data_IF_263805398811
#
_entry.id   IF_263805398811
#
_cell.length_a   1.000
_cell.length_b   1.000
_cell.length_c   1.000
_cell.angle_alpha   90.00
_cell.angle_beta   90.00
_cell.angle_gamma   90.00
#
_symmetry.space_group_name_H-M   'P 1'
#
loop_
_entity.id
_entity.type
_entity.pdbx_description
1 polymer ?
#
# COMPACT_ATOMS: atom_id res chain seq x y z
N UNK A 1 -8.71 1.69 -21.10
CA UNK A 1 -10.02 0.74 -21.16
C UNK A 1 -10.22 0.70 -22.69
N UNK A 2 -10.87 -0.26 -23.11
CA UNK A 2 -11.93 0.21 -23.75
C UNK A 2 -13.27 0.73 -23.60
N UNK A 3 -13.58 1.73 -23.90
CA UNK A 3 -14.36 2.72 -23.50
C UNK A 3 -16.00 1.39 -23.85
N UNK A 4 -16.51 1.45 -22.04
CA UNK A 4 -18.12 0.74 -22.43
C UNK A 4 -19.12 1.30 -22.58
N UNK A 5 -18.73 2.46 -23.39
CA UNK A 5 -19.27 4.05 -23.63
C UNK A 5 -20.02 3.53 -25.47
N UNK A 6 -21.26 3.28 -25.52
CA UNK A 6 -21.40 3.00 -26.60
C UNK A 6 -22.31 4.63 -27.39
N UNK A 7 -20.70 4.66 -28.03
CA UNK A 7 -21.10 6.10 -29.15
C UNK A 7 -21.93 6.08 -30.23
N UNK A 8 -23.06 7.25 -30.15
CA UNK A 8 -23.92 7.36 -31.57
C UNK A 8 -23.31 7.18 -33.25
N UNK A 9 -22.04 7.29 -33.40
CA UNK A 9 -21.51 7.28 -34.51
C UNK A 9 -20.05 5.67 -34.43
N UNK A 10 -20.19 5.01 -33.46
CA UNK A 10 -19.72 3.62 -33.64
C UNK A 10 -19.97 2.88 -34.58
N UNK A 11 -18.55 2.47 -35.04
CA UNK A 11 -18.81 1.53 -36.25
C UNK A 11 -18.77 0.21 -36.33
N UNK A 12 -19.97 -0.19 -36.39
CA UNK A 12 -20.20 -1.72 -36.08
C UNK A 12 -20.09 -2.92 -36.52
N UNK A 13 -19.49 -3.75 -35.55
CA UNK A 13 -18.91 -5.03 -36.41
C UNK A 13 -17.54 -4.92 -36.43
N UNK A 14 -16.76 -3.61 -36.03
CA UNK A 14 -15.47 -3.51 -36.20
C UNK A 14 -14.76 -3.17 -34.60
N UNK A 15 -14.59 -3.30 -33.72
CA UNK A 15 -14.45 -3.08 -32.46
C UNK A 15 -13.14 -1.96 -32.59
N UNK A 16 -12.65 -1.18 -32.33
CA UNK A 16 -11.76 -0.02 -32.12
C UNK A 16 -10.53 -0.45 -31.74
N UNK A 17 -10.37 -1.75 -30.71
CA UNK A 17 -8.89 -2.35 -30.82
C UNK A 17 -8.61 -3.34 -31.77
N UNK A 18 -9.59 -3.88 -32.39
CA UNK A 18 -9.55 -4.71 -33.85
C UNK A 18 -8.65 -3.86 -34.91
N UNK A 19 -9.49 -2.35 -35.30
CA UNK A 19 -9.24 -1.49 -36.49
C UNK A 19 -7.71 -1.00 -35.85
N UNK A 20 -7.07 -0.78 -34.72
CA UNK A 20 -5.70 -0.84 -34.53
C UNK A 20 -4.79 -1.35 -34.91
N UNK A 21 -5.00 -3.07 -34.64
CA UNK A 21 -4.00 -3.84 -35.11
C UNK A 21 -4.13 -3.98 -36.12
N UNK A 22 -5.52 -3.84 -37.35
CA UNK A 22 -5.38 -4.24 -38.67
C UNK A 22 -4.52 -2.93 -39.23
N UNK A 23 -4.80 -1.84 -38.20
CA UNK A 23 -3.63 -0.73 -39.15
C UNK A 23 -2.03 -0.96 -38.90
N UNK A 24 -1.84 -1.60 -37.93
CA UNK A 24 -0.34 -1.76 -37.65
C UNK A 24 -0.02 -3.15 -38.49
N UNK A 25 -0.78 -4.42 -39.17
CA UNK A 25 -0.48 -5.74 -40.00
C UNK A 25 -0.73 -4.76 -41.76
N UNK A 26 -1.22 -3.26 -41.53
CA UNK A 26 -1.34 -2.96 -42.92
C UNK A 26 -0.02 -2.44 -43.02
N UNK A 27 0.63 -1.75 -42.03
CA UNK A 27 2.32 -0.95 -42.37
C UNK A 27 3.18 -1.79 -43.61
N UNK A 28 3.36 -0.94 -44.47
CA UNK A 28 5.03 -1.57 -45.05
C UNK A 28 5.96 -1.78 -44.36
N UNK A 29 7.14 -2.96 -44.81
CA UNK A 29 7.89 -3.31 -43.70
C UNK A 29 8.77 -2.17 -43.14
N UNK A 30 8.95 -1.57 -44.53
CA UNK A 30 9.79 -0.14 -43.52
C UNK A 30 9.25 0.67 -42.53
N UNK A 31 7.69 0.66 -43.15
CA UNK A 31 7.01 1.93 -42.01
C UNK A 31 6.92 1.29 -40.25
N UNK A 32 6.89 -0.19 -40.57
CA UNK A 32 6.65 -0.71 -39.54
C UNK A 32 7.69 -1.18 -38.57
N UNK A 33 8.89 -0.85 -39.01
CA UNK A 33 10.05 -0.79 -38.40
C UNK A 33 10.75 0.33 -37.73
N UNK A 34 11.04 1.63 -38.98
CA UNK A 34 10.85 3.11 -38.12
C UNK A 34 10.10 3.31 -36.65
N UNK A 35 8.69 2.77 -37.09
CA UNK A 35 7.47 3.50 -36.19
C UNK A 35 8.07 2.28 -34.98
N UNK A 36 8.36 1.18 -35.00
CA UNK A 36 8.78 0.45 -33.48
C UNK A 36 9.91 0.73 -33.13
N UNK A 37 11.57 1.06 -33.91
CA UNK A 37 12.30 1.37 -33.43
C UNK A 37 12.46 2.80 -32.81
N UNK A 38 11.31 4.04 -33.28
CA UNK A 38 11.12 5.11 -32.50
C UNK A 38 10.69 5.22 -31.41
N UNK A 39 9.64 4.02 -31.19
CA UNK A 39 8.68 3.87 -29.81
C UNK A 39 9.85 2.95 -28.55
N UNK A 40 10.72 2.32 -29.34
CA UNK A 40 11.62 1.29 -28.37
C UNK A 40 12.79 2.50 -27.93
N UNK A 41 13.07 3.95 -28.58
CA UNK A 41 14.34 4.83 -28.41
C UNK A 41 13.47 5.40 -27.36
N UNK A 42 12.04 5.61 -27.36
CA UNK A 42 11.18 6.69 -26.82
C UNK A 42 11.19 6.28 -25.66
N UNK A 43 11.10 5.00 -25.14
CA UNK A 43 10.92 4.31 -24.24
C UNK A 43 12.00 3.53 -23.28
N UNK A 44 13.20 3.55 -23.86
CA UNK A 44 14.82 2.78 -23.39
C UNK A 44 15.07 3.15 -21.90
N UNK A 45 14.78 4.63 -22.45
CA UNK A 45 15.36 5.50 -21.13
C UNK A 45 14.32 5.83 -19.92
N UNK A 46 13.70 5.18 -19.91
CA UNK A 46 12.56 5.53 -19.00
C UNK A 46 11.66 3.81 -18.39
N UNK A 47 12.19 2.91 -18.90
CA UNK A 47 11.40 1.52 -18.74
C UNK A 47 12.71 0.48 -19.22
N UNK A 48 13.43 -0.77 -18.35
CA UNK A 48 13.98 -1.86 -18.71
C UNK A 48 13.20 -2.93 -19.34
N UNK A 49 13.73 -3.57 -20.52
CA UNK A 49 13.27 -4.74 -21.30
C UNK A 49 11.87 -4.46 -22.16
N UNK A 50 11.47 -3.20 -22.42
CA UNK A 50 10.78 -2.52 -23.29
C UNK A 50 10.09 -3.80 -24.37
N UNK A 51 10.95 -4.76 -24.77
CA UNK A 51 10.41 -5.12 -25.64
C UNK A 51 9.50 -6.28 -25.53
N UNK A 52 10.58 -6.89 -24.12
CA UNK A 52 9.44 -8.10 -23.48
C UNK A 52 8.73 -7.93 -23.01
N UNK A 53 8.41 -6.39 -22.18
CA UNK A 53 6.78 -5.59 -22.25
C UNK A 53 5.44 -5.70 -22.88
N UNK A 54 6.45 -5.18 -24.57
CA UNK A 54 5.45 -5.03 -25.82
C UNK A 54 4.64 -6.73 -25.96
N UNK A 55 6.09 -7.36 -25.71
CA UNK A 55 5.30 -9.12 -26.36
C UNK A 55 4.28 -9.92 -25.38
N UNK A 56 4.61 -9.48 -24.27
CA UNK A 56 3.48 -9.58 -23.08
C UNK A 56 2.48 -9.02 -23.40
N UNK A 57 2.31 -7.47 -23.44
CA UNK A 57 0.91 -6.73 -23.75
C UNK A 57 0.70 -7.75 -25.34
N UNK A 58 0.80 -7.89 -25.85
CA UNK A 58 0.38 -8.67 -27.35
C UNK A 58 -0.02 -9.96 -26.97
N UNK A 59 0.53 -10.70 -26.13
CA UNK A 59 0.05 -12.37 -25.82
C UNK A 59 -1.06 -11.89 -24.97
N UNK A 60 -1.52 -10.93 -23.87
CA UNK A 60 -2.73 -11.10 -23.42
C UNK A 60 -3.91 -9.86 -23.81
N UNK A 61 -3.73 -9.08 -25.33
CA UNK A 61 -4.89 -8.90 -25.90
C UNK A 61 -4.70 -9.71 -27.08
N UNK A 62 -4.37 -10.50 -27.60
CA UNK A 62 -4.47 -11.58 -28.85
C UNK A 62 -5.54 -12.90 -28.61
N UNK A 63 -6.44 -13.23 -29.58
CA UNK A 63 -7.14 -13.54 -29.12
C UNK A 63 -8.68 -13.72 -28.02
N UNK A 64 -8.32 -12.22 -27.36
CA UNK A 64 -9.16 -11.68 -26.13
C UNK A 64 -9.81 -10.58 -27.14
N UNK A 65 -9.36 -9.56 -27.22
CA UNK A 65 -9.20 -8.33 -27.52
C UNK A 65 -9.64 -7.86 -28.83
N UNK A 66 -8.44 -8.30 -29.78
CA UNK A 66 -8.18 -8.81 -30.93
C UNK A 66 -8.11 -9.73 -31.40
N UNK A 67 -8.77 -10.44 -32.95
CA UNK A 67 -9.28 -11.17 -33.12
C UNK A 67 -7.61 -11.89 -33.52
N UNK A 68 -7.27 -13.74 -33.06
CA UNK A 68 -6.35 -14.40 -33.32
C UNK A 68 -5.64 -14.00 -34.55
N UNK A 69 -4.18 -13.90 -35.02
CA UNK A 69 -3.53 -13.42 -36.38
C UNK A 69 -2.25 -13.83 -35.74
N UNK A 70 -1.87 -13.98 -37.38
CA UNK A 70 -0.47 -14.50 -37.69
C UNK A 70 0.30 -13.59 -37.98
N UNK A 71 1.27 -13.04 -36.58
CA UNK A 71 1.97 -11.86 -36.71
C UNK A 71 3.25 -11.92 -36.86
N UNK A 72 4.44 -10.73 -37.44
CA UNK A 72 5.72 -10.96 -37.01
C UNK A 72 6.39 -10.29 -35.90
N UNK A 73 7.15 -10.86 -35.58
CA UNK A 73 8.01 -10.54 -34.10
C UNK A 73 7.92 -8.78 -34.14
N UNK A 74 8.04 -7.86 -35.18
CA UNK A 74 8.07 -6.46 -35.15
C UNK A 74 6.42 -6.00 -35.00
N UNK A 75 5.49 -6.92 -35.59
CA UNK A 75 4.04 -6.58 -35.75
C UNK A 75 3.44 -6.70 -34.11
N UNK A 76 3.88 -7.94 -33.54
CA UNK A 76 3.51 -7.89 -32.47
C UNK A 76 4.32 -6.91 -30.98
N UNK A 77 5.66 -6.67 -31.33
CA UNK A 77 5.47 -5.81 -30.35
C UNK A 77 5.04 -4.13 -30.66
N UNK A 78 4.86 -3.88 -32.00
CA UNK A 78 3.95 -2.78 -32.26
C UNK A 78 2.20 -2.85 -31.41
N UNK A 79 1.76 -3.93 -31.97
CA UNK A 79 0.63 -3.72 -31.27
C UNK A 79 0.57 -3.92 -29.89
N UNK A 80 1.61 -4.74 -29.07
CA UNK A 80 1.74 -4.63 -27.76
C UNK A 80 1.80 -3.24 -27.66
N UNK A 81 2.65 -2.50 -27.89
CA UNK A 81 2.95 -1.22 -27.77
C UNK A 81 1.65 -0.05 -27.50
N UNK A 82 0.74 -0.04 -28.94
CA UNK A 82 -0.33 0.45 -28.86
C UNK A 82 -1.26 -0.01 -27.69
N UNK A 83 -1.20 -0.91 -27.06
CA UNK A 83 -2.41 -1.45 -26.49
C UNK A 83 -1.50 -1.37 -24.37
N UNK A 84 -0.48 -0.82 -24.59
CA UNK A 84 0.47 -0.38 -23.42
C UNK A 84 -0.25 0.98 -23.15
N UNK A 85 0.13 1.24 -21.91
CA UNK A 85 -0.56 2.76 -21.37
C UNK A 85 0.70 3.16 -20.37
N UNK A 86 1.98 3.99 -20.77
CA UNK A 86 2.41 4.87 -19.42
C UNK A 86 1.52 5.38 -18.24
N UNK A 87 1.88 5.14 -17.35
CA UNK A 87 0.65 5.85 -15.84
C UNK A 87 1.71 6.85 -15.52
N UNK A 88 1.77 7.95 -14.80
CA UNK A 88 2.56 8.68 -13.99
C UNK A 88 1.28 7.83 -12.36
N UNK A 89 2.44 7.49 -11.78
CA UNK A 89 1.54 7.01 -10.57
C UNK A 89 2.16 7.77 -9.04
N UNK A 90 2.68 9.00 -9.28
CA UNK A 90 3.37 9.38 -8.30
C UNK A 90 3.14 10.93 -8.45
N UNK A 91 2.04 11.21 -10.02
CA UNK A 91 2.02 12.49 -9.90
C UNK A 91 1.07 13.57 -9.37
N UNK A 92 0.36 12.75 -8.33
CA UNK A 92 -0.55 13.40 -7.92
C UNK A 92 -0.21 13.75 -6.22
N UNK A 93 0.06 12.69 -5.56
CA UNK A 93 0.06 12.89 -3.94
C UNK A 93 0.78 11.50 -3.27
N UNK A 94 1.61 11.44 -2.52
CA UNK A 94 2.32 10.35 -1.68
C UNK A 94 1.91 10.45 -0.23
N UNK A 95 1.42 9.99 0.44
CA UNK A 95 0.45 9.97 1.45
C UNK A 95 0.29 8.69 2.61
N UNK A 96 -0.41 8.81 3.51
CA UNK A 96 -0.77 7.31 4.56
C UNK A 96 0.46 6.59 4.44
N UNK A 97 1.37 7.02 4.83
CA UNK A 97 2.73 6.29 5.63
C UNK A 97 2.35 5.11 6.31
N UNK A 98 3.18 3.60 6.16
CA UNK A 98 3.55 2.95 6.99
C UNK A 98 5.19 3.21 7.08
N UNK A 99 5.93 2.20 7.87
CA UNK A 99 7.31 2.25 7.96
C UNK A 99 7.37 0.61 8.95
N UNK A 100 8.28 -0.16 8.49
CA UNK A 100 9.14 -1.22 8.83
C UNK A 100 10.39 -1.34 8.96
N UNK A 101 10.99 -1.99 9.39
CA UNK A 101 12.31 -2.32 9.20
C UNK A 101 12.73 -2.56 7.97
N UNK A 102 14.08 -2.58 7.19
CA UNK A 102 14.71 -3.14 6.16
C UNK A 102 14.92 -4.61 6.46
N UNK A 103 15.00 -6.01 5.60
CA UNK A 103 15.34 -6.77 5.96
C UNK A 103 16.69 -7.06 6.19
N UNK A 104 17.37 -6.19 4.72
CA UNK A 104 18.89 -5.99 4.88
C UNK A 104 19.31 -5.16 5.79
N UNK A 105 20.11 -5.33 7.19
CA UNK A 105 20.53 -4.26 7.61
C UNK A 105 22.05 -4.11 8.05
N UNK A 106 22.54 -4.21 6.42
CA UNK A 106 24.31 -4.98 6.30
C UNK A 106 24.66 -3.08 5.87
N UNK A 107 25.80 -3.02 6.17
CA UNK A 107 26.53 -1.58 5.73
C UNK A 107 25.42 -0.25 6.25
N UNK A 108 25.20 -0.55 7.43
CA UNK A 108 24.34 1.34 8.02
C UNK A 108 25.18 1.45 9.26
N UNK A 109 25.09 2.76 9.34
CA UNK A 109 25.74 3.15 10.21
C UNK A 109 25.54 2.58 11.67
N UNK A 110 26.86 2.74 12.52
CA UNK A 110 26.45 2.44 13.95
C UNK A 110 25.50 3.15 14.78
N UNK A 111 24.62 2.49 15.12
CA UNK A 111 23.39 2.56 16.03
C UNK A 111 22.28 3.43 14.91
N UNK A 112 22.40 3.10 13.56
CA UNK A 112 21.43 3.37 12.64
C UNK A 112 20.51 2.38 11.93
N UNK A 113 19.48 2.71 11.61
CA UNK A 113 18.77 1.40 11.02
C UNK A 113 18.35 2.28 9.74
N UNK A 114 18.00 0.81 8.77
CA UNK A 114 17.70 1.25 7.72
C UNK A 114 15.81 0.44 7.90
N UNK A 115 15.42 1.24 7.18
CA UNK A 115 13.47 1.41 7.27
C UNK A 115 13.23 0.90 5.69
N UNK A 116 11.87 0.29 5.64
CA UNK A 116 11.27 0.58 4.22
C UNK A 116 9.99 1.63 5.02
N UNK A 117 9.35 2.45 3.71
CA UNK A 117 8.52 3.10 4.17
C UNK A 117 7.84 3.00 2.88
N UNK A 118 5.91 2.51 2.97
CA UNK A 118 5.36 2.33 2.26
C UNK A 118 4.32 3.07 1.79
N UNK A 119 4.22 3.95 0.89
CA UNK A 119 3.15 5.25 0.33
C UNK A 119 2.14 4.87 -0.33
N UNK A 120 0.73 5.68 -0.12
CA UNK A 120 -0.32 5.04 -0.91
C UNK A 120 0.01 6.74 -1.75
N UNK A 121 -0.08 5.79 -3.26
CA UNK A 121 0.38 6.67 -4.41
C UNK A 121 -1.09 6.72 -5.25
N UNK A 122 -1.09 8.06 -5.43
CA UNK A 122 -2.58 8.76 -5.96
C UNK A 122 -1.59 9.58 -7.60
N UNK A 123 -1.88 8.52 -8.71
CA UNK A 123 -1.31 8.92 -10.10
C UNK A 123 -2.31 9.48 -10.86
N UNK A 124 -2.65 9.12 -11.99
CA UNK A 124 -3.37 9.94 -13.27
C UNK A 124 -5.11 8.44 -13.41
N UNK A 125 -6.65 9.38 -12.86
CA UNK A 125 -7.44 8.64 -12.96
C UNK A 125 -7.60 8.28 -11.03
N UNK A 126 -6.79 9.08 -10.44
CA UNK A 126 -6.88 8.96 -8.98
C UNK A 126 -6.87 7.51 -8.39
N UNK A 127 -6.34 6.52 -8.90
CA UNK A 127 -6.36 5.33 -8.29
C UNK A 127 -5.09 4.98 -7.24
N UNK A 128 -5.83 4.71 -6.28
CA UNK A 128 -4.54 4.35 -5.41
C UNK A 128 -4.28 2.92 -5.20
N UNK A 129 -2.41 3.27 -5.04
CA UNK A 129 -1.56 2.09 -5.40
C UNK A 129 -0.64 1.83 -4.56
N UNK A 130 0.10 1.40 -3.74
CA UNK A 130 1.25 1.13 -3.16
C UNK A 130 2.66 1.19 -3.90
N UNK A 131 3.36 2.04 -3.01
CA UNK A 131 4.89 2.55 -3.77
C UNK A 131 5.40 2.81 -2.40
N UNK A 132 6.75 2.50 -2.62
CA UNK A 132 7.57 1.79 -1.44
C UNK A 132 8.86 3.15 -1.61
N UNK A 133 9.85 3.66 -0.67
CA UNK A 133 11.11 4.33 -0.48
C UNK A 133 11.86 3.55 0.85
N UNK A 134 12.86 3.72 1.03
CA UNK A 134 14.04 3.29 1.44
C UNK A 134 14.58 4.21 2.21
N UNK A 135 15.41 4.41 3.15
CA UNK A 135 15.97 5.63 3.98
C UNK A 135 16.54 4.84 5.23
N UNK A 136 17.20 6.06 6.15
CA UNK A 136 18.19 5.83 7.56
C UNK A 136 17.32 6.34 8.38
N UNK A 137 17.26 5.73 9.69
CA UNK A 137 17.16 6.30 10.89
C UNK A 137 18.31 6.67 11.77
N UNK A 138 19.08 7.91 11.53
CA UNK A 138 19.99 7.72 13.00
C UNK A 138 19.54 7.34 14.07
N UNK A 139 20.59 7.48 15.04
CA UNK A 139 20.55 7.61 16.89
C UNK A 139 20.00 8.17 17.49
N UNK A 140 20.24 9.88 17.00
CA UNK A 140 19.53 10.35 17.43
C UNK A 140 17.81 11.21 16.71
N UNK A 141 17.37 10.45 16.36
CA UNK A 141 16.02 10.23 14.99
C UNK A 141 16.33 10.68 14.23
N UNK A 142 17.51 11.69 13.32
CA UNK A 142 17.59 12.28 11.97
C UNK A 142 17.28 11.01 10.84
N UNK A 143 16.24 11.44 10.22
CA UNK A 143 15.97 10.81 9.21
C UNK A 143 16.27 11.31 7.17
N UNK A 144 17.17 10.17 6.80
CA UNK A 144 17.22 10.26 5.12
C UNK A 144 16.27 9.56 4.57
N UNK A 145 16.19 9.99 3.45
CA UNK A 145 14.81 8.98 2.49
C UNK A 145 16.05 8.81 1.05
N UNK A 146 16.57 7.72 0.95
CA UNK A 146 17.25 7.42 -0.39
C UNK A 146 16.56 8.19 -1.60
N UNK A 147 17.07 8.44 -2.72
CA UNK A 147 16.63 9.16 -4.25
C UNK A 147 15.71 7.49 -4.79
N UNK A 148 15.00 7.83 -4.91
CA UNK A 148 13.79 7.09 -5.82
C UNK A 148 14.61 6.19 -6.81
N UNK A 149 14.44 5.42 -7.42
CA UNK A 149 14.78 4.77 -8.65
C UNK A 149 13.97 5.69 -9.66
N UNK A 150 14.43 6.69 -10.89
CA UNK A 150 13.67 6.73 -12.17
C UNK A 150 12.84 5.62 -12.72
N UNK A 151 12.96 4.59 -13.08
CA UNK A 151 12.62 3.46 -13.72
C UNK A 151 11.74 2.26 -12.57
N UNK A 152 9.65 2.90 -13.05
CA UNK A 152 9.56 1.78 -11.94
C UNK A 152 9.90 0.24 -13.05
N UNK A 153 9.30 -1.21 -12.20
CA UNK A 153 9.17 -2.01 -12.44
C UNK A 153 8.16 -2.66 -13.32
N UNK A 154 7.78 -3.03 -14.60
CA UNK A 154 6.60 -3.83 -14.56
C UNK A 154 6.13 -5.09 -14.09
N UNK A 155 5.72 -4.88 -12.90
CA UNK A 155 5.45 -6.11 -11.80
C UNK A 155 5.01 -7.63 -13.20
N UNK A 156 5.05 -8.98 -12.62
CA UNK A 156 4.30 -10.24 -12.55
C UNK A 156 3.62 -10.47 -11.80
N UNK A 157 2.01 -10.71 -12.48
CA UNK A 157 1.14 -11.07 -11.52
C UNK A 157 0.72 -12.88 -11.61
N UNK A 158 0.35 -13.42 -10.80
CA UNK A 158 -0.14 -14.90 -10.73
C UNK A 158 -1.20 -14.89 -9.73
N UNK A 159 -2.34 -15.48 -10.22
CA UNK A 159 -3.47 -15.94 -9.16
C UNK A 159 -2.44 -17.76 -8.27
N UNK A 160 -2.62 -17.45 -6.90
CA UNK A 160 -2.18 -18.56 -5.63
C UNK A 160 -2.77 -19.85 -6.55
N UNK A 161 -1.58 -20.36 -6.56
CA UNK A 161 -1.74 -22.15 -7.07
C UNK A 161 -3.15 -22.67 -6.40
N UNK A 162 -4.37 -22.77 -6.80
CA UNK A 162 -5.39 -23.88 -6.10
C UNK A 162 -6.26 -22.69 -5.62
N UNK A 163 -6.27 -21.48 -6.41
CA UNK A 163 -7.79 -20.30 -5.72
C UNK A 163 -7.68 -20.14 -6.87
N UNK A 164 -9.47 -19.92 -6.98
CA UNK A 164 -9.74 -19.60 -8.16
C UNK A 164 -11.37 -18.84 -8.12
N UNK A 165 -11.43 -17.80 -8.47
CA UNK A 165 -13.03 -16.97 -8.56
C UNK A 165 -12.38 -15.49 -8.33
N UNK A 166 -13.25 -14.34 -7.82
CA UNK A 166 -12.86 -13.42 -7.25
C UNK A 166 -12.25 -12.99 -5.99
N UNK A 167 -12.03 -14.12 -4.97
CA UNK A 167 -11.55 -14.11 -3.92
C UNK A 167 -10.33 -15.01 -3.45
N UNK A 168 -9.82 -15.29 -5.36
CA UNK A 168 -8.43 -15.98 -5.27
C UNK A 168 -7.18 -14.88 -4.78
N UNK A 169 -6.05 -15.19 -4.35
CA UNK A 169 -5.04 -14.46 -3.98
C UNK A 169 -4.43 -14.36 -5.04
N UNK A 170 -3.29 -13.24 -5.23
CA UNK A 170 -2.47 -12.83 -6.37
C UNK A 170 -1.33 -13.38 -5.85
N UNK A 171 -0.69 -13.51 -6.63
CA UNK A 171 0.85 -13.49 -6.19
C UNK A 171 1.72 -12.50 -7.09
N UNK A 172 2.58 -12.04 -6.32
CA UNK A 172 3.34 -10.84 -7.50
C UNK A 172 4.71 -10.51 -7.35
N UNK A 173 5.39 -10.86 -8.37
CA UNK A 173 6.42 -11.13 -8.41
C UNK A 173 7.86 -10.02 -9.10
N UNK A 174 7.92 -9.64 -8.27
CA UNK A 174 9.39 -8.20 -8.86
C UNK A 174 10.69 -8.68 -8.80
N UNK A 175 10.90 -9.81 -9.77
CA UNK A 175 12.04 -9.92 -10.61
C UNK A 175 12.52 -9.14 -11.33
N UNK A 176 14.02 -8.97 -11.59
CA UNK A 176 14.42 -7.73 -12.44
C UNK A 176 14.62 -6.15 -11.37
N UNK A 177 13.49 -6.29 -10.22
CA UNK A 177 13.88 -4.79 -9.55
C UNK A 177 14.99 -4.79 -8.70
N UNK A 178 15.75 -3.85 -9.12
CA UNK A 178 16.98 -3.48 -8.60
C UNK A 178 16.97 -2.87 -6.89
N UNK A 179 15.97 -1.55 -6.97
CA UNK A 179 15.67 -0.90 -5.86
C UNK A 179 14.52 -1.48 -5.09
N UNK A 180 13.88 -1.16 -4.46
CA UNK A 180 12.26 -1.14 -3.82
C UNK A 180 11.28 -0.42 -4.29
N UNK A 181 12.30 1.25 -4.66
CA UNK A 181 11.27 2.47 -5.30
C UNK A 181 10.51 2.32 -6.57
N UNK A 182 11.35 1.03 -7.64
CA UNK A 182 10.53 0.35 -8.75
C UNK A 182 9.59 -0.03 -8.59
N UNK A 183 9.22 -0.83 -7.70
CA UNK A 183 7.54 -1.59 -7.32
C UNK A 183 6.70 -1.06 -6.66
N UNK A 184 5.43 -0.64 -7.60
CA UNK A 184 4.35 -0.12 -7.51
C UNK A 184 3.22 -1.41 -7.68
N UNK A 185 3.04 -1.74 -6.72
CA UNK A 185 1.25 -2.67 -6.18
C UNK A 185 -0.09 -1.89 -6.80
N UNK A 186 -0.40 -2.24 -8.00
CA UNK A 186 -1.68 -1.06 -8.33
C UNK A 186 -2.81 -2.22 -8.23
N UNK A 187 -4.14 -1.92 -7.91
CA UNK A 187 -5.24 -2.96 -8.03
C UNK A 187 -5.29 -3.73 -9.52
N UNK A 188 -5.19 -5.21 -8.99
CA UNK A 188 -4.74 -6.27 -9.61
C UNK A 188 -6.45 -7.19 -9.65
N UNK A 189 -7.50 -6.87 -8.86
CA UNK A 189 -8.44 -7.81 -8.42
C UNK A 189 -10.05 -6.77 -8.41
N UNK A 190 -11.18 -7.13 -8.82
CA UNK A 190 -12.05 -6.56 -9.13
C UNK A 190 -12.23 -5.55 -7.33
N UNK A 191 -12.05 -6.26 -6.55
CA UNK A 191 -12.25 -5.91 -5.18
C UNK A 191 -11.54 -4.55 -5.11
N UNK A 192 -10.31 -4.65 -5.98
CA UNK A 192 -9.72 -3.74 -5.94
C UNK A 192 -9.41 -2.15 -6.96
N UNK A 193 -10.28 -2.15 -7.39
CA UNK A 193 -10.85 -1.30 -8.85
C UNK A 193 -10.44 0.09 -8.54
N UNK A 194 -11.07 0.56 -7.93
CA UNK A 194 -11.10 1.49 -6.86
C UNK A 194 -9.64 2.32 -6.25
N UNK A 195 -9.09 1.60 -5.58
CA UNK A 195 -8.12 1.67 -4.65
C UNK A 195 -7.35 0.19 -4.21
N UNK A 196 -6.06 0.73 -3.70
CA UNK A 196 -5.59 0.13 -2.46
C UNK A 196 -4.93 0.76 -1.59
N UNK A 197 -5.25 1.24 -0.75
CA UNK A 197 -5.53 2.04 0.32
C UNK A 197 -5.33 1.53 1.94
N UNK A 198 -3.92 2.96 2.71
CA UNK A 198 -3.65 2.43 3.82
C UNK A 198 -3.45 1.46 4.51
N UNK A 199 -2.06 1.08 3.20
CA UNK A 199 -1.51 -0.29 3.86
C UNK A 199 -0.55 0.29 5.37
N UNK A 200 -1.00 -1.01 6.03
CA UNK A 200 -0.37 -0.84 7.30
C UNK A 200 0.65 -2.47 7.49
N UNK A 201 1.67 -1.80 7.58
CA UNK A 201 3.21 -3.11 7.52
C UNK A 201 3.48 -3.42 8.47
N UNK A 202 3.88 -4.47 9.30
CA UNK A 202 4.49 -4.90 10.11
C UNK A 202 5.72 -6.29 9.87
N UNK A 203 6.77 -6.12 10.73
CA UNK A 203 7.70 -7.07 10.49
C UNK A 203 7.09 -8.36 11.27
N UNK A 204 6.38 -9.39 11.18
CA UNK A 204 5.90 -10.42 12.21
C UNK A 204 6.74 -11.69 12.40
N UNK A 205 7.54 -11.92 13.61
CA UNK A 205 8.20 -12.85 14.15
C UNK A 205 7.71 -13.53 14.85
N UNK A 206 7.68 -15.10 13.79
CA UNK A 206 6.91 -16.26 14.24
C UNK A 206 8.36 -16.53 15.68
N UNK A 207 7.36 -17.87 16.58
CA UNK A 207 8.15 -18.23 17.55
C UNK A 207 9.51 -18.98 17.39
N UNK A 208 9.63 -19.45 15.84
CA UNK A 208 11.12 -20.25 15.72
C UNK A 208 11.99 -19.03 15.06
N UNK A 209 11.46 -17.82 15.27
CA UNK A 209 12.40 -16.81 15.14
C UNK A 209 12.42 -16.39 13.28
N UNK A 210 11.31 -16.94 12.28
CA UNK A 210 11.35 -16.68 10.88
C UNK A 210 10.49 -15.45 10.89
N UNK A 211 11.33 -14.14 10.27
CA UNK A 211 10.15 -13.38 10.23
C UNK A 211 9.39 -13.15 8.43
N UNK A 212 8.33 -12.61 8.52
CA UNK A 212 7.37 -12.27 7.40
C UNK A 212 7.12 -10.90 7.62
N UNK A 213 7.33 -10.20 6.65
CA UNK A 213 6.23 -9.03 6.85
C UNK A 213 5.02 -9.31 6.20
N UNK A 214 3.98 -8.24 6.82
CA UNK A 214 2.76 -8.49 6.58
C UNK A 214 1.79 -7.16 6.15
N UNK A 215 1.15 -6.86 5.74
CA UNK A 215 0.36 -5.42 5.15
C UNK A 215 -1.11 -5.88 4.88
N UNK A 216 -2.15 -5.03 6.33
CA UNK A 216 -3.63 -5.37 6.33
C UNK A 216 -3.41 -4.05 5.09
N UNK A 217 -4.67 -4.18 4.53
CA UNK A 217 -5.19 -2.92 3.81
C UNK A 217 -6.24 -2.74 3.11
N UNK A 218 -6.75 -2.05 2.84
CA UNK A 218 -8.32 -1.53 2.51
C UNK A 218 -8.68 -1.85 1.11
N UNK A 219 -9.20 -2.95 0.22
CA UNK A 219 -8.86 -2.68 -1.11
C UNK A 219 -10.85 -2.02 -1.54
N UNK A 220 -10.82 -1.24 -2.27
CA UNK A 220 -12.08 -0.14 -2.51
C UNK A 220 -12.21 -0.88 -3.36
N UNK A 221 -13.48 -1.69 -3.84
CA UNK A 221 -13.73 -1.38 -5.52
C UNK A 221 -14.81 -0.52 -6.59
N UNK A 222 -14.67 0.65 -5.53
CA UNK A 222 -15.69 2.01 -6.31
C UNK A 222 -16.86 1.55 -5.24
N UNK A 223 -17.13 0.64 -4.59
CA UNK A 223 -18.71 0.86 -3.66
C UNK A 223 -18.73 0.38 -2.72
N UNK A 224 -17.76 -0.63 -2.24
CA UNK A 224 -17.53 -1.79 -1.06
C UNK A 224 -16.21 -1.47 -0.58
N UNK A 225 -15.98 -1.61 0.74
CA UNK A 225 -14.76 -2.09 1.28
C UNK A 225 -14.48 -3.69 1.74
N UNK A 226 -13.02 -3.68 1.64
CA UNK A 226 -12.61 -5.18 2.80
C UNK A 226 -11.54 -5.16 2.78
N UNK A 227 -10.93 -5.71 3.88
CA UNK A 227 -9.34 -5.74 4.50
C UNK A 227 -9.46 -6.77 3.75
N UNK A 228 -7.50 -6.76 3.06
CA UNK A 228 -6.61 -8.04 2.17
C UNK A 228 -5.85 -7.95 3.22
N UNK A 229 -4.88 -8.79 3.14
CA UNK A 229 -3.51 -9.00 3.64
C UNK A 229 -2.46 -8.91 2.42
N UNK A 230 -1.57 -8.63 2.42
CA UNK A 230 -0.54 -8.50 1.82
C UNK A 230 0.53 -8.99 2.89
N UNK A 231 1.75 -10.00 1.94
CA UNK A 231 2.27 -10.98 3.01
C UNK A 231 3.62 -10.76 1.94
N UNK A 232 4.93 -10.91 2.57
CA UNK A 232 6.32 -11.20 1.73
C UNK A 232 7.14 -11.06 2.45
N UNK A 233 7.93 -12.20 2.30
CA UNK A 233 9.16 -12.90 2.92
C UNK A 233 10.29 -11.60 2.53
N UNK A 234 10.29 -11.14 1.71
CA UNK A 234 11.40 -10.74 1.39
C UNK A 234 11.51 -8.90 0.28
N UNK A 235 10.36 -8.79 -0.02
CA UNK A 235 9.61 -7.30 -0.79
C UNK A 235 10.07 -7.87 -2.32
N UNK A 236 10.51 -9.49 -2.36
CA UNK A 236 10.63 -9.63 -3.89
C UNK A 236 9.04 -10.16 -4.60
N UNK A 237 8.79 -11.09 -3.77
CA UNK A 237 7.32 -11.61 -3.88
C UNK A 237 6.46 -10.98 -3.08
N UNK A 238 5.46 -11.00 -3.05
CA UNK A 238 4.11 -10.19 -2.40
C UNK A 238 3.09 -11.22 -3.36
N UNK A 239 2.09 -11.86 -1.77
CA UNK A 239 0.86 -12.48 -1.86
C UNK A 239 -0.25 -11.68 -1.40
N UNK A 240 -1.54 -11.38 -2.15
CA UNK A 240 -2.09 -10.11 -1.78
C UNK A 240 -3.53 -11.92 -1.63
N UNK A 241 -4.10 -11.58 -0.35
CA UNK A 241 -5.12 -12.04 0.09
C UNK A 241 -6.25 -11.69 0.56
N UNK A 242 -7.34 -11.85 0.34
CA UNK A 242 -8.57 -11.04 1.17
C UNK A 242 -8.66 -11.79 2.46
N UNK A 243 -8.99 -11.07 3.42
CA UNK A 243 -9.19 -11.53 4.82
C UNK A 243 -10.93 -11.95 4.83
N UNK A 244 -11.27 -12.98 6.06
CA UNK A 244 -12.69 -13.79 5.75
C UNK A 244 -12.85 -13.34 7.28
N UNK A 245 -13.91 -13.70 7.52
CA UNK A 245 -14.85 -13.14 8.86
C UNK A 245 -15.58 -11.99 8.92
N UNK A 246 -16.48 -12.16 9.81
CA UNK A 246 -17.20 -11.04 10.58
C UNK A 246 -16.66 -9.51 10.66
N UNK A 247 -15.63 -9.77 10.70
CA UNK A 247 -14.40 -8.36 11.51
C UNK A 247 -13.52 -8.00 9.99
N UNK A 248 -14.04 -7.85 9.13
CA UNK A 248 -13.18 -7.70 7.87
C UNK A 248 -13.89 -7.12 6.81
N UNK A 249 -15.51 -6.66 7.12
CA UNK A 249 -15.67 -5.23 6.35
C UNK A 249 -15.91 -4.04 7.02
N UNK A 250 -14.38 -4.13 7.58
CA UNK A 250 -14.29 -2.71 8.39
C UNK A 250 -12.86 -1.97 7.82
N UNK A 251 -12.19 -1.38 8.34
CA UNK A 251 -11.06 -0.27 7.50
C UNK A 251 -10.21 -0.30 8.67
N UNK A 252 -8.83 -0.55 8.72
CA UNK A 252 -7.96 -0.02 10.04
C UNK A 252 -7.21 -1.02 10.38
N UNK A 253 -7.49 -2.47 10.03
CA UNK A 253 -7.10 -3.20 10.59
C UNK A 253 -5.99 -3.19 11.20
N UNK A 254 -5.01 -3.97 11.52
CA UNK A 254 -3.39 -3.69 11.78
C UNK A 254 -2.80 -5.30 12.98
N UNK A 255 -1.81 -5.62 12.48
CA UNK A 255 -1.42 -6.86 13.05
C UNK A 255 -0.47 -6.61 13.80
N UNK A 256 -0.72 -7.20 15.27
CA UNK A 256 0.59 -7.38 15.90
C UNK A 256 2.03 -7.85 15.71
N UNK A 257 3.30 -7.65 16.05
CA UNK A 257 4.45 -8.08 15.53
C UNK A 257 4.85 -9.61 15.89
N UNK A 258 3.68 -10.36 16.62
CA UNK A 258 4.18 -11.53 17.08
C UNK A 258 2.76 -12.02 17.34
N UNK A 259 3.11 -13.58 17.94
CA UNK A 259 1.23 -13.87 18.68
C UNK A 259 1.30 -13.59 20.22
N UNK A 260 -0.06 -13.31 20.14
CA UNK A 260 0.12 -13.11 21.82
C UNK A 260 -1.09 -14.11 22.33
N UNK A 261 -0.81 -14.85 23.41
CA UNK A 261 -1.00 -15.91 23.81
C UNK A 261 -1.41 -17.30 23.02
N UNK A 262 -0.48 -17.47 21.73
CA UNK A 262 -0.53 -18.34 20.93
C UNK A 262 -0.81 -17.72 19.14
N UNK A 263 -1.60 -16.88 19.76
CA UNK A 263 -2.90 -16.09 18.75
C UNK A 263 -2.16 -15.44 17.76
N UNK A 264 -2.70 -14.77 16.56
CA UNK A 264 -2.57 -13.63 15.73
C UNK A 264 -3.73 -12.71 16.74
N UNK A 265 -3.29 -11.58 16.52
CA UNK A 265 -3.90 -10.87 17.47
C UNK A 265 -3.70 -9.34 16.39
N UNK A 266 -4.75 -8.72 16.24
CA UNK A 266 -4.92 -7.11 15.33
C UNK A 266 -5.77 -6.22 16.41
N UNK A 267 -5.75 -4.97 15.80
CA UNK A 267 -6.37 -3.95 16.53
C UNK A 267 -7.65 -3.86 15.73
N UNK A 268 -8.86 -3.59 15.03
CA UNK A 268 -9.72 -3.01 14.26
C UNK A 268 -10.73 -1.37 14.90
N UNK A 269 -11.30 -1.66 14.21
CA UNK A 269 -12.38 -0.93 14.03
C UNK A 269 -13.65 -1.02 13.44
N UNK A 270 -14.67 -1.97 14.35
CA UNK A 270 -15.54 -2.91 13.77
C UNK A 270 -16.67 -2.40 13.97
N UNK A 271 -16.99 -1.26 14.77
CA UNK A 271 -18.21 -0.81 14.56
C UNK A 271 -18.09 0.92 14.32
N UNK A 272 -16.91 1.05 13.57
CA UNK A 272 -16.55 2.11 12.82
C UNK A 272 -16.10 3.31 14.03
N UNK A 273 -16.11 2.96 14.75
CA UNK A 273 -16.50 4.43 15.95
C UNK A 273 -15.02 4.06 16.98
N UNK A 274 -14.84 2.83 17.70
CA UNK A 274 -13.70 2.54 19.22
C UNK A 274 -12.49 1.64 18.47
N UNK A 275 -11.90 1.03 19.24
CA UNK A 275 -10.39 0.00 18.94
C UNK A 275 -10.96 -0.72 19.07
N UNK A 276 -10.99 -1.96 18.58
CA UNK A 276 -11.25 -3.30 18.66
C UNK A 276 -9.89 -4.34 18.86
N UNK A 277 -10.24 -4.88 19.96
CA UNK A 277 -9.08 -6.35 20.18
C UNK A 277 -9.29 -7.69 20.08
N UNK A 278 -8.91 -7.88 18.38
CA UNK A 278 -9.49 -9.24 17.70
C UNK A 278 -8.41 -10.56 17.65
N UNK A 279 -8.41 -11.32 18.20
CA UNK A 279 -7.65 -12.63 18.33
C UNK A 279 -7.79 -14.03 17.09
N UNK A 280 -7.39 -14.14 16.52
CA UNK A 280 -7.63 -15.82 15.66
C UNK A 280 -6.37 -16.89 15.45
N UNK A 281 -6.75 -17.42 15.45
CA UNK A 281 -5.63 -19.01 15.26
C UNK A 281 -5.17 -18.79 13.93
N UNK A 282 -6.28 -18.38 12.64
CA UNK A 282 -5.58 -18.26 11.49
C UNK A 282 -5.51 -16.87 10.70
N UNK A 283 -4.48 -16.40 10.12
CA UNK A 283 -4.12 -15.03 9.90
C UNK A 283 -5.05 -14.29 8.86
N UNK A 284 -5.67 -15.44 8.06
CA UNK A 284 -6.58 -15.15 6.99
C UNK A 284 -8.39 -14.97 7.45
N UNK A 285 -8.81 -15.95 8.67
CA UNK A 285 -9.96 -15.54 9.22
C UNK A 285 -10.08 -14.95 10.92
N UNK A 286 -11.30 -14.01 10.65
CA UNK A 286 -10.84 -12.67 11.75
C UNK A 286 -12.76 -12.66 11.96
N UNK A 287 -12.96 -13.18 13.11
CA UNK A 287 -14.47 -12.95 13.45
C UNK A 287 -14.54 -12.42 15.17
N UNK A 288 -15.50 -11.74 15.56
CA UNK A 288 -16.16 -10.69 16.72
C UNK A 288 -15.16 -9.90 17.15
N UNK A 289 -14.42 -9.88 18.44
CA UNK A 289 -13.81 -8.85 19.01
C UNK A 289 -14.32 -8.68 20.30
N UNK A 290 -13.25 -7.67 21.23
CA UNK A 290 -13.39 -6.80 22.61
C UNK A 290 -13.00 -5.81 22.26
N UNK A 291 -14.35 -4.98 22.65
CA UNK A 291 -13.46 -3.30 22.36
C UNK A 291 -12.51 -2.92 23.76
N UNK A 292 -11.88 -2.39 23.48
CA UNK A 292 -10.77 -2.06 23.89
C UNK A 292 -10.35 -0.26 24.55
N UNK A 293 -10.97 0.47 23.10
CA UNK A 293 -10.24 2.26 23.44
C UNK A 293 -11.93 2.63 22.93
N UNK A 294 -12.32 3.27 24.21
CA UNK A 294 -13.61 4.70 23.50
C UNK A 294 -12.78 5.55 23.06
N UNK A 295 -13.71 6.71 22.36
CA UNK A 295 -13.64 8.32 22.67
C UNK A 295 -13.97 8.51 23.72
N UNK A 296 -13.00 9.65 24.36
CA UNK A 296 -13.33 10.15 25.58
C UNK A 296 -12.95 11.86 25.29
N UNK A 297 -12.56 11.74 24.56
CA UNK A 297 -11.86 13.51 24.39
C UNK A 297 -12.85 14.43 22.75
N UNK A 298 -12.90 16.09 23.13
CA UNK A 298 -13.40 16.21 21.87
C UNK A 298 -12.86 15.96 20.61
N UNK A 299 -11.65 15.80 20.44
CA UNK A 299 -10.69 15.68 19.15
C UNK A 299 -10.27 14.32 18.33
N UNK A 300 -11.17 12.91 19.46
CA UNK A 300 -12.12 11.39 19.26
C UNK A 300 -13.85 11.18 19.19
N UNK A 301 -14.19 12.04 19.37
CA UNK A 301 -15.80 12.28 19.78
C UNK A 301 -16.51 11.72 18.31
N UNK A 302 -16.09 11.41 17.00
CA UNK A 302 -16.41 11.12 16.23
C UNK A 302 -16.27 9.86 15.60
N UNK A 303 -14.71 9.32 16.27
CA UNK A 303 -14.51 7.95 16.06
C UNK A 303 -12.57 8.20 16.66
N UNK A 304 -11.93 6.72 17.05
CA UNK A 304 -10.89 6.61 17.08
C UNK A 304 -10.28 5.30 16.42
N UNK A 305 -8.96 5.26 16.13
CA UNK A 305 -8.56 4.15 15.18
C UNK A 305 -6.74 4.21 15.62
N UNK A 306 -6.49 2.92 15.12
CA UNK A 306 -4.98 2.73 15.25
C UNK A 306 -4.73 3.61 14.06
N UNK A 307 -3.55 3.89 13.81
CA UNK A 307 -2.71 4.02 12.88
C UNK A 307 -1.99 2.99 12.27
N UNK A 308 -1.23 2.75 12.47
CA UNK A 308 -0.56 1.32 12.42
C UNK A 308 -0.68 0.10 13.46
N UNK A 309 0.90 -0.94 12.99
CA UNK A 309 0.85 -2.28 14.08
C UNK A 309 1.04 -1.03 15.11
N UNK A 310 0.62 -2.12 16.33
CA UNK A 310 1.46 -2.01 17.89
C UNK A 310 3.29 -1.92 17.39
N UNK A 311 3.47 -1.46 18.37
CA UNK A 311 4.92 -1.29 18.64
C UNK A 311 5.27 -1.59 19.89
N UNK A 312 5.93 -2.77 20.32
CA UNK A 312 6.58 -3.55 21.71
C UNK A 312 7.53 -2.87 22.35
N UNK A 313 7.45 -2.18 23.18
CA UNK A 313 8.60 -1.40 23.84
C UNK A 313 8.38 -1.87 25.42
N UNK A 314 9.29 -1.51 26.28
CA UNK A 314 9.67 -2.20 27.79
C UNK A 314 8.24 -1.65 28.65
N UNK A 315 7.65 -0.89 28.31
CA UNK A 315 6.46 -0.50 29.08
C UNK A 315 5.07 -0.89 28.48
N UNK A 316 4.87 -2.01 27.68
CA UNK A 316 3.45 -2.53 27.08
C UNK A 316 3.38 -2.31 25.36
N UNK A 317 2.38 -2.17 24.87
CA UNK A 317 2.30 -2.11 23.39
C UNK A 317 1.96 -0.62 23.61
N UNK A 318 2.98 0.15 22.96
CA UNK A 318 2.53 1.86 22.13
C UNK A 318 1.75 1.48 21.12
N UNK A 319 0.70 2.25 21.15
CA UNK A 319 -0.26 2.45 19.28
C UNK A 319 -0.27 3.87 19.25
N UNK A 320 0.05 3.90 18.15
CA UNK A 320 -0.42 5.30 17.29
C UNK A 320 -1.56 5.35 16.85
N UNK A 321 -2.46 6.49 17.45
CA UNK A 321 -4.14 6.90 17.39
C UNK A 321 -3.71 7.87 16.27
N UNK A 322 -4.77 7.57 15.55
CA UNK A 322 -5.83 8.44 15.00
C UNK A 322 -7.50 9.05 15.84
N UNK A 323 -7.52 10.40 15.75
CA UNK A 323 -9.20 10.49 16.89
C UNK A 323 -9.67 11.47 15.30
N UNK A 324 -10.78 11.70 15.57
CA UNK A 324 -11.65 12.49 14.67
C UNK A 324 -12.42 13.15 15.06
N UNK A 325 -11.88 14.68 15.24
CA UNK A 325 -12.84 15.45 15.99
C UNK A 325 -14.37 16.17 15.03
N UNK A 326 -14.45 17.58 15.55
CA UNK A 326 -15.38 18.42 14.87
C UNK A 326 -15.11 18.73 13.42
N UNK A 327 -16.11 18.89 12.44
CA UNK A 327 -15.56 19.13 11.41
C UNK A 327 -14.12 18.20 10.63
N UNK A 328 -14.50 17.24 10.85
CA UNK A 328 -13.52 15.84 10.23
C UNK A 328 -11.96 16.17 10.24
N UNK A 329 -11.62 17.24 11.27
CA UNK A 329 -10.47 17.22 11.96
C UNK A 329 -9.70 15.87 12.63
N UNK A 330 -8.55 15.28 11.82
CA UNK A 330 -7.73 14.12 11.98
C UNK A 330 -6.80 14.72 12.70
N UNK A 331 -6.72 14.12 13.74
CA UNK A 331 -5.29 14.50 14.83
C UNK A 331 -4.37 12.74 15.09
N UNK A 332 -3.57 12.90 15.25
CA UNK A 332 -2.82 11.98 15.75
C UNK A 332 -2.45 11.83 17.28
N UNK A 333 -2.68 10.49 18.24
CA UNK A 333 -2.30 10.48 19.56
C UNK A 333 -2.05 9.17 19.78
N UNK A 334 -1.67 8.92 20.72
CA UNK A 334 -0.94 7.91 21.38
C UNK A 334 -1.86 6.92 22.96
N UNK A 335 -1.76 5.80 22.76
CA UNK A 335 -1.71 5.01 24.15
C UNK A 335 -1.14 4.19 24.08
N UNK A 336 -1.27 3.27 25.49
CA UNK A 336 -0.07 2.04 26.02
C UNK A 336 -0.99 1.04 26.70
N UNK A 337 -1.13 -0.11 25.37
CA UNK A 337 -2.13 -1.14 26.31
C UNK A 337 -0.91 -2.45 27.00
N UNK A 338 -1.42 -3.14 27.90
CA UNK A 338 -1.06 -3.98 28.69
C UNK A 338 -0.14 -5.12 27.59
N UNK A 339 0.98 -5.59 28.04
CA UNK A 339 1.55 -6.48 27.29
C UNK A 339 1.02 -7.72 27.30
N UNK A 340 0.71 -8.64 27.91
CA UNK A 340 -0.01 -9.66 28.14
C UNK A 340 -1.68 -10.18 27.68
N UNK A 341 -2.30 -8.55 28.12
CA UNK A 341 -3.40 -8.66 27.85
C UNK A 341 -4.14 -7.22 27.05
N UNK A 342 -3.59 -7.10 25.58
CA UNK A 342 -3.75 -5.87 24.99
C UNK A 342 -5.22 -5.12 24.94
N UNK A 343 -5.90 -6.16 25.48
CA UNK A 343 -7.30 -5.91 25.74
C UNK A 343 -7.25 -4.59 26.50
N UNK A 344 -6.57 -4.34 27.69
CA UNK A 344 -6.72 -3.42 28.89
C UNK A 344 -5.38 -2.04 28.02
N UNK A 345 -6.29 -1.32 28.28
CA UNK A 345 -5.98 0.02 28.15
C UNK A 345 -5.05 0.96 29.37
N UNK A 346 -3.69 0.92 29.22
CA UNK A 346 -2.98 1.49 30.79
C UNK A 346 -2.81 2.80 30.67
N UNK A 347 -2.50 3.54 29.76
CA UNK A 347 -2.52 5.21 29.13
C UNK A 347 -2.55 5.59 28.34
N UNK A 348 -3.33 7.21 27.74
CA UNK A 348 -2.86 7.42 26.82
C UNK A 348 -2.97 8.85 26.94
N UNK A 349 -2.40 9.53 25.80
CA UNK A 349 -2.27 11.32 25.52
C UNK A 349 -3.53 11.52 25.58
N UNK A 350 -4.06 12.54 26.35
CA UNK A 350 -5.44 13.62 26.38
C UNK A 350 -5.50 14.35 25.16
N UNK A 351 -4.54 15.13 24.88
CA UNK A 351 -4.03 15.93 24.04
C UNK A 351 -3.64 15.45 22.52
N UNK A 352 -3.85 15.95 21.39
CA UNK A 352 -3.16 15.56 20.24
C UNK A 352 -1.53 15.49 20.07
N UNK A 353 -0.73 14.58 19.64
CA UNK A 353 0.66 14.82 19.90
C UNK A 353 0.82 15.70 17.87
N UNK A 354 0.16 15.27 17.37
CA UNK A 354 -0.27 16.03 15.97
C UNK A 354 -1.33 16.28 15.34
N UNK A 355 -1.78 17.80 14.64
CA UNK A 355 -3.29 18.25 13.87
C UNK A 355 -2.18 19.16 13.23
N UNK A 356 -3.02 19.26 12.10
CA UNK A 356 -2.65 20.38 10.81
C UNK A 356 -2.57 21.80 11.65
N UNK A 357 -1.62 22.15 11.25
CA UNK A 357 -1.37 23.67 11.48
C UNK A 357 -2.46 24.47 10.48
N UNK A 358 -2.56 25.76 10.87
CA UNK A 358 -3.69 26.44 9.56
C UNK A 358 -2.75 26.21 7.92
N UNK A 359 -1.58 26.29 7.82
CA UNK A 359 -1.45 26.45 7.01
C UNK A 359 -0.52 25.14 6.47
N UNK A 360 -1.05 24.32 7.28
CA UNK A 360 -1.18 22.75 6.68
C UNK A 360 -2.54 22.16 6.28
N UNK A 361 -3.31 22.78 6.14
CA UNK A 361 -4.63 22.32 6.27
C UNK A 361 -5.12 22.22 4.91
N UNK A 362 -4.60 22.80 3.29
CA UNK A 362 -4.39 22.93 2.10
C UNK A 362 -4.07 21.68 1.63
N UNK A 363 -4.95 20.66 0.83
CA UNK A 363 -4.98 19.39 0.10
C UNK A 363 -6.09 18.72 -0.35
N UNK A 364 -5.65 17.71 -0.69
CA UNK A 364 -6.29 16.69 -1.37
C UNK A 364 -8.01 16.49 0.08
N UNK A 365 -7.45 16.24 1.20
CA UNK A 365 -8.51 16.73 2.16
C UNK A 365 -8.09 17.49 3.06
N UNK A 366 -8.53 18.37 3.56
CA UNK A 366 -8.23 19.46 4.70
C UNK A 366 -8.67 19.12 6.05
N UNK A 367 -7.34 19.21 6.60
CA UNK A 367 -7.41 19.19 8.22
C UNK A 367 -7.20 17.57 8.57
N UNK A 368 -6.48 17.06 7.71
CA UNK A 368 -6.05 15.96 8.01
C UNK A 368 -4.43 15.89 8.41
N UNK A 369 -4.14 15.13 9.51
CA UNK A 369 -3.02 14.52 9.97
C UNK A 369 -2.96 13.22 10.43
N UNK A 370 -2.32 12.48 9.24
CA UNK A 370 -2.98 10.68 9.66
C UNK A 370 -1.39 9.65 9.30
N UNK A 371 -1.46 8.77 9.47
CA UNK A 371 0.08 7.78 9.65
C UNK A 371 -1.14 6.03 9.31
N UNK A 372 -0.11 5.53 8.56
CA UNK A 372 -0.50 3.80 8.72
C UNK A 372 0.61 2.68 9.60
N UNK A 373 1.65 3.60 10.00
CA UNK A 373 2.71 3.04 10.69
C UNK A 373 3.53 4.03 11.30
N UNK A 374 4.38 3.44 12.68
CA UNK A 374 5.40 3.89 13.01
C UNK A 374 6.31 2.99 13.78
N UNK A 375 7.56 3.42 13.90
CA UNK A 375 8.54 2.59 14.49
C UNK A 375 9.42 2.88 16.13
N UNK A 376 10.16 2.38 16.33
CA UNK A 376 10.79 3.03 17.78
C UNK A 376 12.45 2.48 17.31
N UNK A 377 13.31 3.17 17.58
CA UNK A 377 14.50 3.13 17.69
C UNK A 377 15.27 3.92 18.71
N UNK A 378 16.32 3.21 19.46
CA UNK A 378 16.77 4.26 20.66
C UNK A 378 15.87 4.90 21.50
N UNK A 379 15.08 4.21 21.35
CA UNK A 379 13.74 4.67 22.82
C UNK A 379 13.55 6.21 22.31
N UNK A 380 13.63 6.45 20.53
CA UNK A 380 12.80 7.72 20.04
C UNK A 380 11.78 6.46 19.45
N UNK A 381 10.13 7.12 19.36
CA UNK A 381 9.46 7.45 18.17
C UNK A 381 9.55 7.85 16.76
N UNK A 382 9.86 6.96 15.72
CA UNK A 382 9.28 7.57 14.33
C UNK A 382 8.46 7.52 13.61
N UNK A 383 7.57 8.86 13.57
CA UNK A 383 6.44 8.88 13.22
C UNK A 383 6.15 9.20 11.65
N UNK A 384 6.58 8.41 10.64
CA UNK A 384 6.11 9.27 9.22
C UNK A 384 4.15 9.52 9.51
N UNK A 385 3.62 10.75 8.80
CA UNK A 385 2.72 11.28 8.74
C UNK A 385 2.30 11.85 7.22
N UNK A 386 1.48 11.88 6.99
CA UNK A 386 0.13 12.49 5.93
C UNK A 386 0.02 13.92 6.54
N UNK A 387 0.00 14.91 5.48
CA UNK A 387 -0.13 16.22 5.90
C UNK A 387 -1.41 16.34 4.64
N UNK A 388 -2.60 16.96 4.76
CA UNK A 388 -3.85 16.76 3.97
C UNK A 388 -4.39 15.87 2.43
N UNK A 389 -3.60 14.68 2.55
CA UNK A 389 -4.06 13.60 1.71
C UNK A 389 -3.11 13.97 1.00
N UNK A 390 -2.25 14.50 0.71
CA UNK A 390 -0.87 15.66 -0.04
C UNK A 390 0.39 14.76 -0.27
N UNK A 391 1.23 15.10 0.79
CA UNK A 391 2.89 14.77 0.85
C UNK A 391 2.98 14.10 2.45
N UNK A 392 3.73 13.44 2.65
CA UNK A 392 4.11 13.01 3.70
C UNK A 392 5.19 13.69 4.59
N UNK A 393 5.91 13.95 5.76
CA UNK A 393 6.87 14.40 6.41
C UNK A 393 7.16 13.19 7.34
N UNK A 394 8.04 13.57 8.41
CA UNK A 394 8.35 12.94 9.98
C UNK A 394 7.98 13.85 11.02
N UNK A 395 7.83 13.07 12.14
CA UNK A 395 7.97 13.77 13.60
C UNK A 395 9.05 12.79 14.29
N UNK A 396 10.04 13.21 15.05
CA UNK A 396 10.33 12.33 15.96
C UNK A 396 10.19 12.20 17.04
N UNK A 397 10.13 11.12 18.22
CA UNK A 397 9.39 12.19 19.78
C UNK A 397 10.25 11.17 20.46
N UNK A 398 11.06 11.54 22.17
CA UNK A 398 11.77 10.41 22.80
C UNK A 398 9.99 10.27 23.60
N UNK A 399 10.74 8.56 23.83
CA UNK A 399 9.78 7.60 24.33
C UNK A 399 9.62 8.31 25.97
N UNK A 400 10.55 8.67 26.74
CA UNK A 400 9.97 9.19 28.18
C UNK A 400 9.46 10.85 27.86
N UNK A 401 9.52 11.61 27.06
CA UNK A 401 8.65 12.25 26.64
C UNK A 401 7.35 12.02 26.50
N UNK A 402 6.99 10.69 25.85
CA UNK A 402 5.65 10.82 24.91
C UNK A 402 4.64 9.82 26.42
N UNK A 403 5.63 9.11 27.17
CA UNK A 403 5.22 8.25 27.82
C UNK A 403 4.57 9.04 29.63
N UNK A 404 5.24 10.17 29.09
CA UNK A 404 5.45 11.31 30.71
C UNK A 404 4.13 12.27 30.25
N UNK A 405 3.80 12.15 29.30
CA UNK A 405 2.59 13.16 28.66
C UNK A 405 0.81 11.58 28.27
N UNK A 406 1.42 10.59 28.50
CA UNK A 406 -0.17 9.79 29.13
C UNK A 406 -0.48 9.99 30.08
N UNK A 407 -2.16 10.03 30.95
CA UNK A 407 -2.58 9.85 31.87
C UNK A 407 -3.26 8.36 31.90
#
# INVERSE_FOLDING_TARGET
>A
MPSTETYKYAVPDQPRAQRIADRVLALDPASLHDELQRILDDFSGRHREVPSLFLRRFHEVDGIIVCDCEVTHEQALLIGAHFCNEYSYEAAALFNPSIVLHPDQSAVPENSLRFILSLRGVGEGHISSVTFRTGFCAADGTIAINPPSPMPLVLETENISGEDGPDAGIRIKCDGSHDLSEIVIFPTTPSQRGGIEDLRLVRFLDDDGRATYFGTYTAFSGQSVRQELLSTPDFRTFELRPLRGDATGSKGMALFPRRIAGHFAMLGREDNENIWFLTSADIHDWSGGAKAIEPRWPWEFVQIGNCGSPIEIDEGWLVVTHGVGAVRNYCIGACLLDRDDPSKLLARTKLPLLRSDMDEREGYVPNVAYSCGAMVHNRVLVLPYAIADSFTTFATIPLERLLAAMD
#
